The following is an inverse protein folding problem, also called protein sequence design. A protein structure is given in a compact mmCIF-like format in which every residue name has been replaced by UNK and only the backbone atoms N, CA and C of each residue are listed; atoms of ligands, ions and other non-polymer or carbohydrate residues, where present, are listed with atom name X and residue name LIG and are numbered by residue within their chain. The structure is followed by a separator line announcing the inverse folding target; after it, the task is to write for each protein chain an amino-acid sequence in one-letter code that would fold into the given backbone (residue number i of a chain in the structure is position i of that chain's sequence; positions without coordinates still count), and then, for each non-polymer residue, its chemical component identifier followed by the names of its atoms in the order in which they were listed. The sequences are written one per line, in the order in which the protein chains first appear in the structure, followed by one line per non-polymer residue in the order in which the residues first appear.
data_IF_306209880725
#
_entry.id   IF_306209880725
#
_cell.length_a   1.000
_cell.length_b   1.000
_cell.length_c   1.000
_cell.angle_alpha   90.00
_cell.angle_beta   90.00
_cell.angle_gamma   90.00
#
_symmetry.space_group_name_H-M   'P 1'
#
loop_
_entity.id
_entity.type
_entity.pdbx_description
1 polymer ?
#
# COMPACT_ATOMS: atom_id res chain seq x y z
N UNK A 1 -15.01 5.80 12.29
CA UNK A 1 -15.21 4.43 12.06
C UNK A 1 -13.72 4.31 10.80
N UNK A 2 -13.45 3.03 10.91
CA UNK A 2 -12.69 2.79 10.29
C UNK A 2 -12.87 1.55 8.76
N UNK A 3 -12.96 1.70 7.87
CA UNK A 3 -12.87 0.84 6.33
C UNK A 3 -13.18 -0.39 6.96
N UNK A 4 -13.86 -1.19 6.36
CA UNK A 4 -13.53 -2.78 6.68
C UNK A 4 -12.60 -3.31 6.07
N UNK A 5 -11.98 -2.70 4.84
CA UNK A 5 -11.24 -3.21 3.97
C UNK A 5 -9.44 -2.61 4.94
N UNK A 6 -9.35 -1.40 4.99
CA UNK A 6 -8.51 -1.23 5.72
C UNK A 6 -8.23 -1.68 7.33
N UNK A 7 -9.42 -1.91 7.75
CA UNK A 7 -9.51 -2.88 9.23
C UNK A 7 -8.14 -4.18 8.92
N UNK A 8 -8.97 -5.05 7.79
CA UNK A 8 -8.58 -6.27 7.71
C UNK A 8 -7.14 -5.57 7.38
N UNK A 9 -6.41 -4.87 6.80
CA UNK A 9 -5.53 -4.31 6.16
C UNK A 9 -4.62 -4.22 6.89
N UNK A 10 -4.83 -3.26 8.05
CA UNK A 10 -4.61 -3.29 9.28
C UNK A 10 -3.89 -4.49 10.00
N UNK A 11 -4.78 -5.47 10.57
CA UNK A 11 -4.83 -6.59 10.92
C UNK A 11 -3.92 -7.71 10.50
N UNK A 12 -3.83 -7.72 9.04
CA UNK A 12 -3.27 -8.30 8.04
C UNK A 12 -1.74 -8.05 8.41
N UNK A 13 -1.00 -6.72 8.04
CA UNK A 13 0.02 -6.43 7.90
C UNK A 13 0.59 -6.61 9.08
N UNK A 14 0.14 -6.49 10.67
CA UNK A 14 0.53 -6.47 12.04
C UNK A 14 1.17 -7.87 11.87
N UNK A 15 -0.23 -8.68 11.60
CA UNK A 15 -0.05 -10.29 11.79
C UNK A 15 1.06 -11.32 11.21
N UNK A 16 1.41 -10.01 9.52
CA UNK A 16 2.50 -11.09 8.76
C UNK A 16 3.74 -10.31 9.17
N UNK A 17 3.90 -9.12 9.73
CA UNK A 17 5.13 -8.26 10.33
C UNK A 17 5.61 -9.19 11.65
N UNK A 18 4.56 -9.62 12.23
CA UNK A 18 4.61 -10.67 13.72
C UNK A 18 5.32 -12.25 13.48
N UNK A 19 4.65 -12.44 12.33
CA UNK A 19 4.98 -14.08 11.52
C UNK A 19 6.27 -14.09 11.13
N UNK A 20 6.80 -12.96 10.93
CA UNK A 20 8.00 -13.06 9.71
C UNK A 20 9.17 -12.50 10.64
N UNK A 21 8.89 -11.34 11.26
CA UNK A 21 9.91 -10.47 12.22
C UNK A 21 10.11 -10.74 13.68
N UNK A 22 10.56 -10.54 14.14
CA UNK A 22 11.17 -10.36 15.29
C UNK A 22 10.64 -9.43 16.78
N UNK A 23 9.35 -9.35 16.05
CA UNK A 23 8.71 -8.11 17.43
C UNK A 23 7.13 -8.48 17.19
N UNK A 24 6.18 -8.55 17.99
CA UNK A 24 5.01 -8.65 18.19
C UNK A 24 4.03 -7.48 17.76
N UNK A 25 4.16 -7.40 16.50
CA UNK A 25 3.44 -6.14 15.87
C UNK A 25 1.94 -6.22 16.05
N UNK A 26 1.41 -7.82 16.10
CA UNK A 26 -0.25 -8.00 15.97
C UNK A 26 -0.78 -8.36 18.19
N UNK A 27 0.03 -7.27 18.78
CA UNK A 27 -0.61 -6.88 19.81
C UNK A 27 -0.51 -5.46 20.23
N UNK A 28 -0.17 -4.60 18.87
CA UNK A 28 -0.72 -3.29 18.75
C UNK A 28 -1.72 -3.08 17.71
N UNK A 29 -2.69 -4.02 17.33
CA UNK A 29 -3.75 -4.25 16.23
C UNK A 29 -4.88 -2.98 16.84
N UNK A 30 -4.91 -3.17 18.45
CA UNK A 30 -6.07 -2.14 19.23
C UNK A 30 -5.22 -0.95 19.20
N UNK A 31 -4.46 -0.43 19.12
CA UNK A 31 -3.57 0.93 18.92
C UNK A 31 -3.91 1.37 17.78
N UNK A 32 -3.39 0.88 16.57
CA UNK A 32 -3.73 0.88 15.35
C UNK A 32 -4.95 1.33 14.93
N UNK A 33 -6.03 0.32 15.43
CA UNK A 33 -7.32 0.77 14.45
C UNK A 33 -8.03 1.71 15.46
N UNK A 34 -7.77 2.44 17.09
CA UNK A 34 -8.25 3.13 17.25
C UNK A 34 -7.51 4.25 16.64
N UNK A 35 -6.54 4.43 16.07
CA UNK A 35 -6.20 5.62 15.50
C UNK A 35 -6.48 5.97 14.51
N UNK A 36 -6.90 4.75 13.39
CA UNK A 36 -7.72 4.98 11.99
C UNK A 36 -9.22 5.08 12.62
N UNK A 37 -9.64 4.67 13.88
CA UNK A 37 -11.44 4.91 13.84
C UNK A 37 -11.35 6.28 14.87
N UNK A 38 -10.49 7.01 14.89
CA UNK A 38 -10.49 8.36 15.64
C UNK A 38 -11.20 9.19 14.75
N UNK A 39 -12.04 10.21 15.73
CA UNK A 39 -13.01 11.21 15.20
C UNK A 39 -12.31 12.61 15.29
N UNK A 40 -11.21 12.51 15.32
CA UNK A 40 -10.14 13.25 14.65
C UNK A 40 -9.77 14.15 13.55
N UNK A 41 -9.60 15.19 13.22
CA UNK A 41 -9.42 15.69 10.99
C UNK A 41 -8.08 14.94 10.82
N UNK A 42 -8.17 14.80 9.57
CA UNK A 42 -6.86 14.01 8.90
C UNK A 42 -5.81 14.44 9.19
N UNK A 43 -5.31 15.66 9.64
CA UNK A 43 -3.68 15.60 10.27
C UNK A 43 -3.74 15.59 11.50
N UNK A 44 -4.89 15.68 12.91
CA UNK A 44 -4.75 14.92 13.71
C UNK A 44 -4.62 13.22 14.25
N UNK A 45 -5.18 12.61 13.03
CA UNK A 45 -5.03 11.44 12.36
C UNK A 45 -3.46 10.93 12.15
N UNK A 46 -3.05 11.58 11.19
CA UNK A 46 -1.44 11.32 11.00
C UNK A 46 -0.64 11.46 12.24
N UNK A 47 -1.02 12.89 13.02
CA UNK A 47 -0.27 12.98 14.17
C UNK A 47 -0.06 11.84 14.89
N UNK A 48 -1.47 11.15 15.68
CA UNK A 48 -1.62 10.33 16.24
C UNK A 48 -1.22 8.97 15.00
N UNK A 49 -0.95 8.16 14.16
CA UNK A 49 -0.13 7.37 13.43
C UNK A 49 1.37 7.52 13.66
N UNK A 50 1.99 8.77 13.52
CA UNK A 50 3.27 9.06 13.86
C UNK A 50 3.75 8.76 15.58
N UNK A 51 2.83 9.10 16.26
CA UNK A 51 3.16 9.11 17.78
C UNK A 51 2.95 7.40 17.98
N UNK A 52 2.30 6.62 17.27
CA UNK A 52 2.16 5.18 17.46
C UNK A 52 3.32 4.42 16.84
N UNK A 53 3.74 4.96 15.93
CA UNK A 53 4.97 4.14 15.43
C UNK A 53 6.44 4.97 16.22
N UNK A 54 6.43 6.28 16.44
CA UNK A 54 7.21 6.58 17.71
C UNK A 54 7.84 5.99 18.85
N UNK A 55 6.27 5.38 19.29
CA UNK A 55 6.47 4.50 19.98
C UNK A 55 7.09 3.18 20.19
N UNK A 56 7.12 2.61 18.81
CA UNK A 56 7.16 1.37 18.32
C UNK A 56 8.21 1.16 16.59
N UNK A 57 9.79 1.74 17.24
CA UNK A 57 10.99 2.17 16.05
C UNK A 57 11.12 0.78 15.90
N UNK A 58 10.78 -0.43 15.92
CA UNK A 58 10.82 -1.89 15.24
C UNK A 58 9.75 -1.76 14.17
N UNK A 59 8.90 -1.11 13.88
CA UNK A 59 7.64 -0.81 12.65
C UNK A 59 8.22 0.66 11.78
N UNK A 60 9.48 0.91 11.95
CA UNK A 60 9.26 1.88 11.36
C UNK A 60 9.26 2.03 9.86
N UNK A 61 9.61 0.62 9.29
CA UNK A 61 9.27 0.38 8.18
C UNK A 61 7.86 0.59 7.24
N UNK A 62 6.88 0.08 8.38
CA UNK A 62 5.37 0.13 7.96
C UNK A 62 5.03 1.52 7.98
N UNK A 63 5.65 2.70 8.48
CA UNK A 63 5.00 3.83 8.62
C UNK A 63 4.74 4.31 7.44
N UNK A 64 5.19 4.54 6.34
CA UNK A 64 4.52 5.54 4.72
C UNK A 64 3.66 4.14 4.44
N UNK A 65 3.19 2.64 4.15
CA UNK A 65 2.78 1.77 3.90
C UNK A 65 0.96 1.85 5.00
N UNK A 66 1.39 2.51 6.30
CA UNK A 66 0.44 2.43 7.34
C UNK A 66 -0.29 4.17 7.07
N UNK A 67 0.56 4.91 6.28
CA UNK A 67 -0.03 6.58 6.07
C UNK A 67 -0.59 6.18 4.38
N UNK A 68 -0.49 5.69 3.88
CA UNK A 68 -0.99 5.16 2.60
C UNK A 68 -2.74 4.78 2.87
N UNK A 69 -2.98 3.53 4.19
CA UNK A 69 -4.55 2.99 4.37
C UNK A 69 -4.78 4.40 5.27
N UNK A 70 -4.33 5.19 5.71
CA UNK A 70 -4.83 6.19 6.37
C UNK A 70 -5.76 6.94 5.22
N UNK A 71 -4.84 7.80 4.46
CA UNK A 71 -5.39 8.18 3.15
C UNK A 71 -6.28 7.46 2.46
N UNK A 72 -6.17 6.42 2.40
CA UNK A 72 -7.38 5.30 1.70
C UNK A 72 -8.86 5.00 2.64
N UNK A 73 -8.57 5.58 4.23
CA UNK A 73 -9.54 5.08 5.00
C UNK A 73 -10.00 6.88 5.10
N UNK A 74 -9.42 7.82 4.67
CA UNK A 74 -10.20 9.01 4.56
C UNK A 74 -10.92 9.31 3.57
N UNK A 75 -10.82 8.98 2.46
CA UNK A 75 -11.55 9.01 1.31
C UNK A 75 -12.61 7.98 1.02
N UNK A 76 -12.25 6.79 1.80
CA UNK A 76 -13.58 5.85 2.28
C UNK A 76 -14.13 6.07 3.24
N UNK A 77 -14.14 6.74 4.28
CA UNK A 77 -15.00 6.88 5.69
C UNK A 77 -15.05 8.36 5.85
N UNK A 78 -14.46 9.01 5.85
CA UNK A 78 -14.32 10.30 6.33
C UNK A 78 -14.63 11.47 5.60
N UNK A 79 -14.35 11.53 4.34
CA UNK A 79 -15.15 12.22 3.56
C UNK A 79 -16.55 12.17 3.57
N UNK A 80 -17.15 11.56 3.65
CA UNK A 80 -18.43 11.04 3.18
C UNK A 80 -19.93 11.77 5.05
N UNK A 81 -18.65 12.30 6.19
CA UNK A 81 -18.73 13.13 6.76
C UNK A 81 -18.52 14.55 6.38
N UNK A 82 -17.75 14.70 5.77
CA UNK A 82 -17.66 16.38 5.28
C UNK A 82 -18.82 16.78 4.39
N UNK A 83 -18.48 18.09 3.54
CA UNK A 83 -19.48 18.71 3.10
C UNK A 83 -18.83 18.28 1.22
N UNK A 84 -19.93 18.26 0.40
CA UNK A 84 -19.66 17.12 -0.85
C UNK A 84 -18.83 17.56 -1.44
N UNK A 85 -17.95 19.09 -1.89
CA UNK A 85 -17.07 19.76 -2.39
C UNK A 85 -15.70 19.92 -1.52
N UNK A 86 -15.62 19.30 -0.13
CA UNK A 86 -14.59 19.42 0.87
C UNK A 86 -13.11 19.28 -0.30
N UNK A 87 -12.96 18.41 -1.28
CA UNK A 87 -11.94 17.88 -1.74
C UNK A 87 -11.34 18.92 -2.47
N UNK A 88 -13.03 20.02 -2.71
CA UNK A 88 -12.18 21.11 -3.74
C UNK A 88 -11.75 22.22 -2.60
N UNK A 89 -11.46 22.09 -1.55
CA UNK A 89 -11.59 23.58 -0.84
C UNK A 89 -10.21 23.63 -0.46
N UNK A 90 -9.55 24.91 -0.18
CA UNK A 90 -7.95 25.04 0.14
C UNK A 90 -7.08 24.75 1.06
N UNK A 91 -8.18 24.35 2.08
CA UNK A 91 -8.37 23.39 3.12
C UNK A 91 -7.45 22.15 2.45
N UNK A 92 -8.06 21.57 1.88
CA UNK A 92 -7.61 20.18 1.43
C UNK A 92 -6.12 20.05 0.65
N UNK A 93 -6.53 21.58 -0.26
CA UNK A 93 -5.19 21.46 -0.99
C UNK A 93 -3.26 21.69 -0.09
N UNK A 94 -4.28 22.68 0.78
CA UNK A 94 -2.95 22.68 2.09
C UNK A 94 -2.35 21.20 2.47
N UNK A 95 -3.66 20.60 2.96
CA UNK A 95 -3.07 19.25 3.52
C UNK A 95 -2.37 18.29 2.34
N UNK A 96 -2.99 17.91 1.00
CA UNK A 96 -2.39 17.48 0.14
C UNK A 96 -0.73 18.01 -0.26
N UNK A 97 -0.54 19.37 -0.27
CA UNK A 97 0.66 19.81 -0.11
C UNK A 97 1.78 19.13 0.53
N UNK A 98 0.81 19.55 2.02
CA UNK A 98 1.81 19.16 3.42
C UNK A 98 1.90 17.75 3.49
N UNK A 99 1.51 16.43 3.21
CA UNK A 99 1.82 15.15 2.49
C UNK A 99 1.74 14.65 1.74
N UNK A 100 2.43 15.30 0.91
CA UNK A 100 2.82 15.26 -1.14
C UNK A 100 4.07 14.02 -0.60
N UNK A 101 5.04 14.31 -0.06
CA UNK A 101 6.11 13.01 0.44
C UNK A 101 5.99 12.10 1.34
N UNK A 102 4.51 11.89 1.84
CA UNK A 102 4.37 11.32 3.08
C UNK A 102 4.32 9.74 2.69
N UNK A 103 3.53 9.62 1.89
CA UNK A 103 3.27 8.04 1.51
C UNK A 103 3.99 7.40 0.28
N UNK A 104 3.73 6.11 0.03
CA UNK A 104 4.33 5.27 -0.83
C UNK A 104 3.47 4.83 -2.71
N UNK A 105 3.89 4.76 -3.27
CA UNK A 105 3.60 3.91 -4.78
C UNK A 105 2.26 2.94 -4.45
N UNK A 106 2.11 2.52 -2.82
CA UNK A 106 1.10 1.69 -2.49
C UNK A 106 0.22 2.26 -2.90
N UNK A 107 0.06 3.51 -2.70
CA UNK A 107 -1.47 4.34 -2.66
C UNK A 107 -1.89 4.07 -3.84
N UNK A 108 -1.43 4.64 -4.94
CA UNK A 108 -2.25 4.86 -6.57
C UNK A 108 -2.08 2.99 -6.31
N UNK A 109 -1.99 2.28 -5.93
CA UNK A 109 -1.66 0.59 -6.44
C UNK A 109 -3.56 0.48 -5.75
N UNK A 110 -4.02 0.90 -4.31
CA UNK A 110 -4.35 0.67 -3.34
C UNK A 110 -5.94 1.24 -3.75
N UNK A 111 -5.73 2.91 -4.62
CA UNK A 111 -6.55 3.54 -5.29
C UNK A 111 -7.33 2.37 -6.74
N UNK A 112 -6.19 1.98 -7.27
CA UNK A 112 -6.76 1.24 -8.49
C UNK A 112 -7.58 -0.30 -8.14
N UNK A 113 -6.98 -0.81 -6.79
CA UNK A 113 -8.19 -2.32 -6.35
C UNK A 113 -8.89 -1.99 -5.79
N UNK A 114 -9.47 -1.15 -5.36
CA UNK A 114 -10.98 -0.38 -5.19
C UNK A 114 -11.61 0.27 -6.47
N UNK A 115 -10.84 0.95 -7.27
CA UNK A 115 -11.78 0.87 -8.65
C UNK A 115 -11.98 -0.79 -9.11
N UNK A 116 -11.12 -1.64 -9.45
CA UNK A 116 -10.79 -2.63 -9.47
C UNK A 116 -12.51 -3.56 -8.86
N UNK A 117 -12.58 -3.15 -7.71
CA UNK A 117 -13.58 -3.69 -7.06
C UNK A 117 -15.27 -2.83 -7.65
N UNK A 118 -14.97 -1.87 -7.48
CA UNK A 118 -16.13 -1.17 -7.77
C UNK A 118 -16.82 -1.12 -9.33
N UNK A 119 -15.69 -1.54 -9.99
CA UNK A 119 -15.89 -1.76 -11.64
C UNK A 119 -16.30 -3.52 -11.86
N UNK A 120 -16.23 -4.14 -10.90
CA UNK A 120 -16.63 -5.91 -10.85
C UNK A 120 -15.64 -6.44 -11.62
N UNK A 121 -14.17 -6.22 -11.65
CA UNK A 121 -13.00 -6.48 -12.59
C UNK A 121 -11.52 -7.25 -12.04
N UNK A 122 -11.12 -8.51 -12.49
CA UNK A 122 -10.16 -8.50 -11.92
C UNK A 122 -8.96 -7.46 -12.38
N UNK A 123 -7.60 -7.29 -10.92
CA UNK A 123 -6.76 -7.01 -11.15
C UNK A 123 -5.41 -6.98 -11.49
N UNK A 124 -5.51 -6.44 -13.13
CA UNK A 124 -4.43 -7.53 -14.12
C UNK A 124 -3.05 -5.98 -13.55
N UNK A 125 -2.18 -6.45 -14.00
CA UNK A 125 -0.67 -5.32 -13.97
C UNK A 125 -0.60 -4.71 -15.47
N UNK A 126 -1.22 -5.31 -16.66
CA UNK A 126 -1.67 -4.25 -18.02
C UNK A 126 -1.94 -3.13 -18.01
N UNK A 127 -3.23 -3.82 -16.97
CA UNK A 127 -4.23 -2.77 -17.19
C UNK A 127 -3.92 -1.56 -16.00
N UNK A 128 -3.42 -1.77 -14.90
CA UNK A 128 -2.90 -1.27 -13.81
C UNK A 128 -1.71 -0.42 -14.43
N UNK A 129 -0.76 -0.68 -15.19
CA UNK A 129 -0.10 0.10 -15.73
C UNK A 129 -0.67 1.35 -17.12
N UNK A 130 -1.48 0.26 -17.67
CA UNK A 130 -1.67 1.24 -18.88
C UNK A 130 -2.87 2.01 -19.05
N UNK A 131 -3.84 1.93 -18.58
CA UNK A 131 -5.30 2.09 -18.11
C UNK A 131 -5.23 3.28 -16.96
N UNK A 132 -5.10 2.93 -15.30
CA UNK A 132 -4.52 3.79 -14.14
C UNK A 132 -3.64 4.76 -14.55
N UNK A 133 -2.47 3.95 -14.59
CA UNK A 133 -1.33 5.50 -14.73
C UNK A 133 -0.78 5.92 -15.24
N UNK A 134 -0.91 5.07 -17.06
CA UNK A 134 -0.23 5.78 -17.96
C UNK A 134 -0.96 5.99 -19.04
N UNK A 135 -2.35 7.31 -18.55
CA UNK A 135 -2.96 8.00 -19.12
C UNK A 135 -2.53 8.73 -20.04
N UNK A 136 -2.99 8.94 -21.50
CA UNK A 136 -2.40 9.30 -22.56
C UNK A 136 -2.23 11.21 -22.79
N UNK A 137 -2.07 12.13 -21.29
CA UNK A 137 -2.11 13.41 -20.96
C UNK A 137 -0.12 13.60 -20.93
N UNK A 138 0.23 14.58 -21.45
CA UNK A 138 1.56 15.10 -21.39
C UNK A 138 1.83 15.49 -19.66
N UNK A 139 0.61 15.02 -18.58
CA UNK A 139 0.89 15.19 -17.27
C UNK A 139 1.29 14.19 -16.53
N UNK A 140 1.53 12.99 -17.22
CA UNK A 140 1.91 11.79 -16.54
C UNK A 140 3.28 11.00 -16.59
N UNK A 141 3.89 12.13 -17.25
CA UNK A 141 5.72 11.92 -17.59
C UNK A 141 6.21 11.32 -16.15
N UNK A 142 5.53 11.99 -15.07
CA UNK A 142 6.70 11.13 -13.45
C UNK A 142 5.95 9.68 -13.40
N UNK A 143 5.28 9.38 -13.64
CA UNK A 143 4.53 8.24 -13.53
C UNK A 143 5.54 6.38 -14.21
N UNK A 144 5.57 7.72 -15.47
CA UNK A 144 6.97 6.53 -16.79
C UNK A 144 7.69 6.02 -16.12
N UNK A 145 8.64 7.52 -15.25
CA UNK A 145 9.54 6.73 -14.61
C UNK A 145 9.90 6.31 -13.19
N UNK A 146 9.11 6.44 -12.80
CA UNK A 146 8.59 6.14 -11.11
C UNK A 146 8.75 4.65 -11.32
N UNK A 147 7.55 4.07 -12.40
CA UNK A 147 7.30 3.00 -12.66
C UNK A 147 8.07 2.30 -13.87
N UNK A 148 9.28 2.74 -14.46
CA UNK A 148 10.10 2.36 -14.78
C UNK A 148 10.21 0.76 -14.83
N UNK A 149 10.47 0.79 -13.17
CA UNK A 149 11.32 -0.77 -13.18
C UNK A 149 10.13 -2.05 -13.35
N UNK A 150 9.36 -1.42 -12.99
CA UNK A 150 7.67 -2.27 -13.50
C UNK A 150 7.51 -2.48 -14.46
N UNK A 151 7.65 -1.55 -15.50
CA UNK A 151 7.39 -1.78 -16.67
C UNK A 151 8.54 -2.38 -17.70
N UNK A 152 9.60 -2.42 -17.65
CA UNK A 152 10.85 -2.81 -17.58
C UNK A 152 10.29 -4.83 -17.72
N UNK A 153 10.16 -5.20 -16.57
CA UNK A 153 9.62 -6.60 -16.00
C UNK A 153 8.81 -7.08 -15.70
N UNK A 154 7.61 -6.69 -16.60
CA UNK A 154 5.79 -7.14 -16.35
C UNK A 154 5.66 -8.54 -16.74
N UNK A 155 7.00 -9.33 -17.28
CA UNK A 155 7.18 -10.31 -18.44
C UNK A 155 7.41 -11.24 -16.62
N UNK A 156 7.79 -10.83 -15.36
CA UNK A 156 8.01 -11.57 -13.73
C UNK A 156 6.71 -11.71 -13.38
N UNK A 157 5.79 -11.62 -13.72
CA UNK A 157 3.95 -12.06 -13.38
C UNK A 157 3.85 -13.18 -13.93
N UNK A 158 4.81 -13.84 -15.17
CA UNK A 158 4.75 -15.43 -15.37
C UNK A 158 5.70 -16.27 -15.20
N UNK A 159 6.52 -15.39 -14.49
CA UNK A 159 7.84 -16.21 -14.21
C UNK A 159 7.50 -16.80 -12.43
N UNK A 160 9.32 -17.60 -12.25
CA UNK A 160 8.84 -17.99 -10.53
C UNK A 160 9.04 -16.72 -9.58
N UNK A 161 8.62 -16.57 -8.57
CA UNK A 161 8.62 -16.17 -7.22
C UNK A 161 10.52 -15.72 -7.08
N UNK A 162 11.15 -17.16 -7.30
CA UNK A 162 12.98 -16.40 -6.81
C UNK A 162 13.22 -15.75 -8.16
N UNK A 163 12.55 -15.57 -9.33
CA UNK A 163 13.04 -14.51 -10.37
C UNK A 163 12.65 -13.05 -10.25
N UNK A 164 11.98 -13.13 -9.55
CA UNK A 164 11.08 -11.90 -8.63
C UNK A 164 12.19 -11.46 -8.15
N UNK A 165 12.71 -12.18 -7.14
CA UNK A 165 13.26 -11.69 -5.96
C UNK A 165 14.44 -11.51 -6.49
N UNK A 166 15.50 -11.96 -7.86
CA UNK A 166 16.45 -11.68 -8.02
C UNK A 166 16.31 -10.03 -8.66
N UNK A 167 15.64 -9.75 -9.36
CA UNK A 167 15.23 -8.60 -10.01
C UNK A 167 14.99 -7.54 -9.43
N UNK A 168 14.52 -7.88 -8.21
CA UNK A 168 13.67 -6.82 -6.69
C UNK A 168 15.20 -6.28 -6.17
N UNK A 169 16.65 -7.44 -6.13
CA UNK A 169 18.02 -6.98 -5.48
C UNK A 169 18.37 -5.96 -6.44
N UNK A 170 17.91 -5.64 -7.89
CA UNK A 170 18.71 -4.97 -9.07
C UNK A 170 17.68 -3.67 -9.41
N UNK A 171 16.87 -3.45 -8.64
CA UNK A 171 16.30 -2.34 -8.61
C UNK A 171 16.82 -1.19 -7.70
N UNK A 172 17.26 0.30 -8.60
CA UNK A 172 17.60 0.97 -7.98
C UNK A 172 17.28 0.63 -6.40
N UNK A 173 18.30 1.82 -5.31
CA UNK A 173 18.00 2.14 -4.15
C UNK A 173 17.20 3.59 -4.41
N UNK A 174 17.45 4.62 -4.72
CA UNK A 174 16.70 5.21 -4.89
C UNK A 174 15.63 5.59 -5.83
N UNK A 175 15.02 4.23 -6.32
CA UNK A 175 13.76 4.18 -6.75
C UNK A 175 12.91 3.89 -6.21
N UNK A 176 11.83 4.78 -6.40
CA UNK A 176 10.44 4.57 -5.67
C UNK A 176 9.48 4.17 -5.77
N UNK A 177 9.44 2.69 -6.70
CA UNK A 177 9.05 1.19 -6.20
C UNK A 177 9.85 0.37 -5.60
N UNK A 178 11.27 0.81 -5.30
CA UNK A 178 12.29 -0.26 -4.89
C UNK A 178 11.77 -1.22 -3.89
N UNK A 179 10.99 -0.89 -3.01
CA UNK A 179 10.90 -1.56 -1.78
C UNK A 179 9.45 -2.22 -2.02
N UNK A 180 8.46 -1.69 -3.17
CA UNK A 180 6.96 -2.14 -3.23
C UNK A 180 7.00 -3.22 -4.62
N UNK A 181 8.19 -3.43 -4.81
CA UNK A 181 8.48 -3.84 -6.24
C UNK A 181 7.93 -5.55 -6.58
N UNK A 182 8.87 -6.16 -5.24
CA UNK A 182 8.67 -7.59 -4.88
C UNK A 182 7.21 -7.83 -4.69
N UNK A 183 6.73 -7.47 -3.49
CA UNK A 183 5.50 -8.04 -3.29
C UNK A 183 4.66 -7.15 -4.53
N UNK A 184 4.74 -6.08 -4.59
CA UNK A 184 3.56 -5.69 -6.29
C UNK A 184 3.29 -6.83 -7.22
N UNK A 185 4.83 -7.18 -7.41
CA UNK A 185 4.77 -8.19 -8.72
C UNK A 185 4.45 -9.60 -8.47
N UNK A 186 4.44 -10.09 -7.16
CA UNK A 186 3.83 -11.04 -6.46
C UNK A 186 2.66 -11.43 -6.25
N UNK A 187 2.46 -10.09 -5.66
CA UNK A 187 0.58 -10.17 -5.80
C UNK A 187 -0.08 -9.90 -7.51
N UNK A 188 0.44 -9.53 -8.02
CA UNK A 188 -0.08 -9.83 -9.92
C UNK A 188 0.33 -11.01 -10.33
N UNK A 189 1.06 -11.74 -9.85
CA UNK A 189 1.24 -13.30 -9.81
C UNK A 189 0.11 -14.12 -9.49
N UNK A 190 -1.20 -14.12 -8.88
CA UNK A 190 -1.83 -14.73 -8.41
C UNK A 190 -2.30 -13.63 -7.10
N UNK A 191 -3.64 -12.77 -7.95
CA UNK A 191 -4.20 -11.78 -6.86
C UNK A 191 -5.47 -12.82 -5.49
N UNK A 192 -5.16 -14.30 -6.16
CA UNK A 192 -6.23 -14.85 -5.45
C UNK A 192 -4.95 -15.95 -4.77
N UNK A 193 -3.81 -15.98 -4.28
CA UNK A 193 -3.39 -16.66 -3.10
C UNK A 193 -3.53 -17.19 -2.11
N UNK A 194 -3.35 -18.56 -2.11
CA UNK A 194 -3.84 -19.52 -0.49
C UNK A 194 -2.45 -19.22 0.44
N UNK A 195 -2.20 -19.85 1.09
CA UNK A 195 -1.67 -19.92 1.87
C UNK A 195 -0.28 -20.70 1.19
N UNK A 196 -0.42 -21.41 0.62
CA UNK A 196 0.76 -22.40 0.02
C UNK A 196 1.58 -21.41 -0.98
N UNK A 197 0.88 -20.83 -2.00
CA UNK A 197 1.89 -19.56 -2.90
C UNK A 197 1.66 -18.65 -1.70
N UNK A 198 1.25 -18.17 -0.51
CA UNK A 198 2.14 -17.02 0.29
C UNK A 198 3.32 -17.63 0.95
N UNK A 199 3.21 -18.59 1.67
CA UNK A 199 4.55 -18.99 2.04
C UNK A 199 5.88 -19.44 0.83
N UNK A 200 5.41 -19.81 -0.24
CA UNK A 200 6.80 -19.52 -0.99
C UNK A 200 6.70 -18.20 -1.86
N UNK A 201 6.07 -17.28 -1.45
CA UNK A 201 6.54 -15.67 -1.89
C UNK A 201 7.60 -15.47 -0.48
N UNK A 202 6.84 -15.52 0.64
CA UNK A 202 7.63 -15.37 2.08
C UNK A 202 8.85 -16.06 1.82
N UNK A 203 8.96 -17.30 1.58
CA UNK A 203 10.40 -18.42 1.31
C UNK A 203 11.15 -17.02 0.41
N UNK A 204 11.00 -16.46 -0.91
CA UNK A 204 11.83 -15.61 -1.42
C UNK A 204 11.91 -14.44 -1.39
N UNK A 205 11.26 -13.84 0.06
CA UNK A 205 11.30 -12.28 0.18
C UNK A 205 12.66 -11.59 0.29
N UNK A 206 12.34 -10.06 0.24
CA UNK A 206 13.49 -9.53 0.16
C UNK A 206 13.49 -9.19 1.79
N UNK A 207 12.58 -8.45 1.93
CA UNK A 207 12.62 -8.12 3.46
C UNK A 207 11.14 -8.72 4.04
N UNK A 208 11.39 -10.03 4.51
CA UNK A 208 10.34 -10.78 4.77
C UNK A 208 9.26 -10.44 5.48
N UNK A 209 9.52 -9.39 6.94
CA UNK A 209 8.38 -8.60 7.47
C UNK A 209 7.66 -7.86 6.68
N UNK A 210 7.92 -6.69 5.96
CA UNK A 210 7.64 -5.65 5.22
C UNK A 210 7.08 -6.45 3.94
N UNK A 211 7.77 -7.02 3.18
CA UNK A 211 6.95 -8.02 1.94
C UNK A 211 5.76 -8.54 2.18
N UNK A 212 5.62 -9.33 2.95
CA UNK A 212 4.39 -9.98 3.58
C UNK A 212 3.33 -9.32 4.26
N UNK A 213 4.02 -8.37 5.04
CA UNK A 213 2.74 -7.21 5.54
C UNK A 213 2.15 -6.42 4.53
N UNK A 214 2.63 -5.89 3.28
CA UNK A 214 2.85 -4.99 2.26
C UNK A 214 1.67 -5.84 1.51
N UNK A 215 2.03 -7.01 1.25
CA UNK A 215 1.47 -8.43 0.24
C UNK A 215 -0.28 -8.75 1.49
N UNK A 216 -0.12 -8.77 2.32
CA UNK A 216 -1.46 -9.15 3.19
C UNK A 216 -2.17 -7.38 2.98
N UNK A 217 -1.68 -6.20 3.05
CA UNK A 217 -2.63 -5.44 2.69
C UNK A 217 -3.01 -5.34 1.26
N UNK A 218 -2.38 -5.77 0.08
CA UNK A 218 -2.96 -5.94 -1.22
C UNK A 218 -4.24 -6.60 -0.93
N UNK A 219 -3.61 -7.82 -0.68
CA UNK A 219 -4.97 -9.17 -0.67
C UNK A 219 -6.25 -8.76 0.40
N UNK A 220 -5.81 -7.49 0.98
CA UNK A 220 -7.59 -7.23 1.71
C UNK A 220 -8.23 -6.69 1.23
N UNK A 221 -7.44 -6.00 0.04
CA UNK A 221 -8.19 -4.53 -0.94
C UNK A 221 -8.98 -5.58 -2.17
N UNK A 222 -8.93 -7.03 -2.36
CA UNK A 222 -9.40 -8.10 -3.56
C UNK A 222 -10.67 -8.57 -2.73
#
# INVERSE_FOLDING_TARGET
MTDLKVSLAVTGALTAFTKYGSFDAAALNGQFNTVFASDGDFLTKVDLLDAAFDEHPQLEELREVFFDLLMINFFSEDVKKLEDDYLETPEWEDIEEQTLDRGTELLNLLLYLNECEDEDIDPELEDYLKEFLLVDEDEFQDEYRIYEPVIAHQVLVESPVSEVAKVAKTIPEDSEVKELFYPMICFFQNPEAGDTEKSTVADSAINKPFDMAVLEILFSFK
#
